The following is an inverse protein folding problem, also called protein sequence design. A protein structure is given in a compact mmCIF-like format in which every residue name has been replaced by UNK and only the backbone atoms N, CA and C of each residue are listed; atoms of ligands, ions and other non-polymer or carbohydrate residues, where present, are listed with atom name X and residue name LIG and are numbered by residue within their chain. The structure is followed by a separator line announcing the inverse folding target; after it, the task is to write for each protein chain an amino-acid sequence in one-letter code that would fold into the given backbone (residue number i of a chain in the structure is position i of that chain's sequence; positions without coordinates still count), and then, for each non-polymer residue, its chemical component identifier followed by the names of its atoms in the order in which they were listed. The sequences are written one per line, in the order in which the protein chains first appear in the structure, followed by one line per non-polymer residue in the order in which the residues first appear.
data_IF_910269349312
#
_entry.id   IF_910269349312
#
_cell.length_a   1.000
_cell.length_b   1.000
_cell.length_c   1.000
_cell.angle_alpha   90.00
_cell.angle_beta   90.00
_cell.angle_gamma   90.00
#
_symmetry.space_group_name_H-M   'P 1'
#
loop_
_entity.id
_entity.type
_entity.pdbx_description
1 polymer ?
#
# COMPACT_ATOMS: atom_id res chain seq x y z
N UNK A 1 52.17 -24.24 1.06
CA UNK A 1 51.09 -22.83 0.58
C UNK A 1 50.00 -23.00 0.03
N UNK A 2 49.75 -23.91 -1.18
CA UNK A 2 48.88 -24.34 -2.15
C UNK A 2 47.56 -24.56 -1.30
N UNK A 3 47.89 -25.63 -0.52
CA UNK A 3 46.74 -26.56 0.22
C UNK A 3 45.59 -25.33 0.97
N UNK A 4 46.74 -24.47 1.43
CA UNK A 4 45.67 -23.88 2.88
C UNK A 4 44.99 -22.79 2.30
N UNK A 5 45.85 -22.20 1.26
CA UNK A 5 44.96 -21.26 0.25
C UNK A 5 43.69 -22.02 -0.93
N UNK A 6 43.27 -23.12 -1.23
CA UNK A 6 42.31 -24.06 -1.66
C UNK A 6 41.64 -23.99 -0.30
N UNK A 7 41.84 -24.48 0.67
CA UNK A 7 41.08 -24.84 2.04
C UNK A 7 40.22 -23.53 2.34
N UNK A 8 41.07 -22.44 2.29
CA UNK A 8 40.28 -21.05 2.54
C UNK A 8 39.02 -20.67 1.17
N UNK A 9 38.94 -20.90 0.54
CA UNK A 9 38.49 -20.89 -0.83
C UNK A 9 37.36 -22.16 -0.71
N UNK A 10 37.41 -22.38 -0.27
CA UNK A 10 36.46 -23.82 -0.42
C UNK A 10 35.61 -23.64 1.04
N UNK A 11 36.34 -23.13 1.94
CA UNK A 11 35.44 -22.53 3.52
C UNK A 11 34.69 -20.92 3.14
N UNK A 12 35.31 -20.16 2.25
CA UNK A 12 34.61 -19.10 1.95
C UNK A 12 33.05 -19.00 0.68
N UNK A 13 33.65 -20.63 -0.19
CA UNK A 13 32.47 -20.81 -1.17
C UNK A 13 31.08 -20.95 -0.76
N UNK A 14 31.72 -22.57 0.54
CA UNK A 14 30.43 -23.06 1.07
C UNK A 14 29.54 -21.81 1.95
N UNK A 15 30.19 -21.22 2.35
CA UNK A 15 29.67 -19.69 3.46
C UNK A 15 28.73 -18.88 2.69
N UNK A 16 29.59 -18.89 1.43
CA UNK A 16 28.53 -17.87 0.49
C UNK A 16 27.08 -18.30 -0.11
N UNK A 17 27.27 -20.08 0.17
CA UNK A 17 26.37 -20.53 -0.65
C UNK A 17 25.02 -21.03 0.57
N UNK A 18 25.66 -20.94 2.28
CA UNK A 18 24.50 -20.76 3.33
C UNK A 18 24.31 -19.73 3.74
N UNK A 19 24.81 -18.55 3.14
CA UNK A 19 24.23 -17.22 3.15
C UNK A 19 22.98 -16.80 1.85
N UNK A 20 23.48 -17.50 0.84
CA UNK A 20 22.23 -17.09 -0.57
C UNK A 20 20.94 -18.16 -0.33
N UNK A 21 21.13 -19.25 0.53
CA UNK A 21 19.91 -19.96 0.78
C UNK A 21 19.22 -18.99 2.15
N UNK A 22 20.05 -18.23 3.13
CA UNK A 22 19.68 -17.65 4.09
C UNK A 22 18.45 -16.86 3.56
N UNK A 23 19.56 -16.00 2.76
CA UNK A 23 18.94 -15.01 1.67
C UNK A 23 17.46 -15.11 1.13
N UNK A 24 17.16 -16.64 0.63
CA UNK A 24 16.06 -16.59 -0.24
C UNK A 24 15.50 -17.02 0.49
N UNK A 25 15.30 -17.60 1.94
CA UNK A 25 14.11 -18.18 2.74
C UNK A 25 14.12 -17.16 3.07
N UNK A 26 14.59 -15.90 3.71
CA UNK A 26 14.18 -14.80 4.27
C UNK A 26 12.95 -14.03 3.44
N UNK A 27 13.51 -13.95 2.05
CA UNK A 27 12.67 -13.13 0.95
C UNK A 27 11.54 -13.92 0.83
N UNK A 28 11.59 -15.16 0.40
CA UNK A 28 10.37 -16.55 0.57
C UNK A 28 9.41 -15.58 1.47
N UNK A 29 10.02 -15.75 2.94
CA UNK A 29 8.95 -15.16 3.95
C UNK A 29 8.56 -13.93 3.95
N UNK A 30 9.27 -13.19 3.78
CA UNK A 30 8.63 -11.43 3.39
C UNK A 30 7.51 -11.60 2.25
N UNK A 31 7.77 -12.23 1.51
CA UNK A 31 7.04 -12.13 0.36
C UNK A 31 5.62 -12.86 0.70
N UNK A 32 5.50 -14.08 1.43
CA UNK A 32 4.10 -14.87 2.39
C UNK A 32 3.79 -13.71 3.34
N UNK A 33 4.71 -13.43 3.56
CA UNK A 33 4.16 -12.28 5.14
C UNK A 33 3.41 -10.98 4.75
N UNK A 34 3.76 -10.50 3.63
CA UNK A 34 3.51 -9.73 2.46
C UNK A 34 2.22 -9.73 1.34
N UNK A 35 1.90 -11.14 1.55
CA UNK A 35 0.59 -11.51 1.20
C UNK A 35 -0.39 -11.61 1.91
N UNK A 36 -0.38 -12.08 3.46
CA UNK A 36 -1.17 -11.84 4.55
C UNK A 36 -1.43 -10.78 4.54
N UNK A 37 -0.52 -10.05 4.61
CA UNK A 37 -1.00 -8.32 5.23
C UNK A 37 -1.64 -8.17 4.10
N UNK A 38 -1.39 -8.19 2.31
CA UNK A 38 -2.51 -7.70 1.39
C UNK A 38 -4.39 -8.56 1.31
N UNK A 39 -4.33 -9.65 2.12
CA UNK A 39 -5.64 -10.35 2.32
C UNK A 39 -6.03 -10.16 3.65
N UNK A 40 -5.09 -9.62 4.53
CA UNK A 40 -5.85 -8.81 6.04
C UNK A 40 -6.56 -7.59 5.48
N UNK A 41 -5.59 -6.73 4.53
CA UNK A 41 -6.36 -5.40 4.01
C UNK A 41 -7.71 -5.27 3.28
N UNK A 42 -7.88 -6.33 2.58
CA UNK A 42 -8.87 -6.60 1.68
C UNK A 42 -10.25 -7.01 2.88
N UNK A 43 -10.30 -7.25 3.92
CA UNK A 43 -10.87 -7.61 5.07
C UNK A 43 -11.69 -6.20 5.68
N UNK A 44 -11.03 -4.88 5.35
CA UNK A 44 -11.39 -4.13 5.81
C UNK A 44 -12.71 -3.03 4.78
N UNK A 45 -13.86 -2.94 5.28
CA UNK A 45 -14.63 -2.46 4.67
C UNK A 45 -14.18 -1.20 4.18
N UNK A 46 -14.15 -0.17 5.39
CA UNK A 46 -13.40 1.11 5.18
C UNK A 46 -11.89 1.00 5.51
N UNK A 47 -10.80 0.46 4.35
CA UNK A 47 -9.52 0.55 4.76
C UNK A 47 -9.15 2.09 5.14
N UNK A 48 -9.81 3.19 4.77
CA UNK A 48 -9.93 4.71 4.77
C UNK A 48 -9.86 4.53 6.62
N UNK A 49 -10.33 3.74 7.68
CA UNK A 49 -10.74 4.14 8.50
C UNK A 49 -9.22 3.72 9.93
N UNK A 50 -8.42 3.56 9.37
CA UNK A 50 -6.99 3.40 10.46
C UNK A 50 -6.61 4.78 10.80
N UNK A 51 -6.29 4.95 11.85
CA UNK A 51 -6.19 6.29 12.79
C UNK A 51 -4.51 6.67 12.67
N UNK A 52 -3.66 5.87 11.76
CA UNK A 52 -2.29 6.33 11.18
C UNK A 52 -1.88 5.95 9.84
N UNK A 53 -2.62 5.80 8.82
CA UNK A 53 -2.63 5.69 7.73
C UNK A 53 -2.59 6.59 6.67
N UNK A 54 -1.34 6.82 6.34
CA UNK A 54 -0.84 8.49 5.34
C UNK A 54 -1.23 8.25 3.99
N UNK A 55 -2.10 8.85 3.69
CA UNK A 55 -2.61 8.88 2.46
C UNK A 55 -2.88 9.90 1.08
N UNK A 56 -2.17 9.68 0.43
CA UNK A 56 -1.60 11.00 -1.04
C UNK A 56 -2.83 11.03 -2.10
N UNK A 57 -3.43 11.24 -2.51
CA UNK A 57 -3.42 11.34 -4.12
C UNK A 57 -2.91 11.96 -4.89
N UNK A 58 -2.02 11.08 -5.77
CA UNK A 58 -0.96 11.36 -6.94
C UNK A 58 -1.25 11.55 -7.93
N UNK A 59 -2.39 11.26 -8.68
CA UNK A 59 -3.01 12.23 -9.76
C UNK A 59 -4.02 11.98 -10.26
N UNK A 60 -5.18 12.58 -10.79
CA UNK A 60 -6.50 12.72 -10.95
C UNK A 60 -6.88 13.15 -12.39
N UNK A 61 -7.69 12.55 -13.34
CA UNK A 61 -7.79 12.30 -14.75
C UNK A 61 -9.49 12.52 -15.15
N UNK A 62 -9.94 13.68 -15.52
CA UNK A 62 -11.10 13.20 -15.96
C UNK A 62 -11.08 12.42 -17.71
N UNK A 63 -12.11 11.74 -17.25
CA UNK A 63 -12.64 10.24 -17.96
C UNK A 63 -14.15 10.69 -18.72
N UNK A 64 -15.06 11.00 -18.15
CA UNK A 64 -16.82 11.04 -18.57
C UNK A 64 -17.16 12.52 -18.16
N UNK A 65 -18.31 12.77 -18.27
CA UNK A 65 -18.26 14.45 -18.17
C UNK A 65 -18.51 14.02 -17.05
N UNK A 66 -18.73 13.18 -16.03
CA UNK A 66 -19.08 13.28 -14.31
C UNK A 66 -18.18 13.11 -13.38
N UNK A 67 -17.04 12.44 -13.92
CA UNK A 67 -16.34 11.33 -13.51
C UNK A 67 -14.64 11.31 -13.51
N UNK A 68 -14.11 11.08 -13.02
CA UNK A 68 -12.96 11.25 -12.68
C UNK A 68 -11.78 10.19 -12.19
N UNK A 69 -10.76 10.02 -13.03
CA UNK A 69 -10.27 8.54 -12.77
C UNK A 69 -9.08 9.05 -11.21
N UNK A 70 -9.03 8.33 -9.86
CA UNK A 70 -8.44 8.88 -8.93
C UNK A 70 -7.30 7.99 -8.75
N UNK A 71 -6.19 8.37 -8.50
CA UNK A 71 -4.79 7.38 -8.07
C UNK A 71 -4.78 7.58 -6.86
N UNK A 72 -4.64 6.61 -6.02
CA UNK A 72 -4.82 7.08 -4.65
C UNK A 72 -3.46 6.34 -3.61
N UNK A 73 -2.09 6.82 -3.18
CA UNK A 73 -1.45 5.88 -2.65
C UNK A 73 -1.68 6.34 -1.45
N UNK A 74 -2.28 4.81 -0.53
CA UNK A 74 -2.22 4.49 1.16
C UNK A 74 -0.76 3.73 1.86
N UNK A 75 -0.54 4.47 2.62
CA UNK A 75 0.74 3.60 3.40
C UNK A 75 0.39 3.24 4.52
N UNK A 76 -0.06 1.90 4.94
CA UNK A 76 -0.67 1.60 6.02
C UNK A 76 0.39 0.53 6.95
N UNK A 77 0.87 1.11 8.88
CA UNK A 77 1.74 0.25 9.04
C UNK A 77 1.52 -1.19 9.55
N UNK A 78 2.31 -1.81 9.33
CA UNK A 78 1.75 -3.42 9.39
C UNK A 78 1.19 -3.79 10.89
N UNK A 79 2.01 -3.30 11.87
CA UNK A 79 1.39 -3.45 13.10
C UNK A 79 -0.17 -2.75 13.06
N UNK A 80 -0.45 -1.83 12.28
CA UNK A 80 -2.10 -1.91 12.72
C UNK A 80 -3.12 -2.96 12.06
N UNK A 81 -2.70 -3.61 11.08
CA UNK A 81 -3.22 -5.02 10.45
C UNK A 81 -3.65 -6.00 11.82
N UNK A 82 -4.50 -6.74 11.36
CA UNK A 82 -4.82 -8.02 12.30
C UNK A 82 -3.95 -9.15 12.13
N UNK A 83 -3.46 -9.09 11.03
CA UNK A 83 -2.57 -10.41 10.39
C UNK A 83 -1.28 -10.67 11.67
N UNK A 84 -1.14 -12.06 11.88
CA UNK A 84 0.08 -12.35 12.50
C UNK A 84 1.00 -12.35 12.67
N UNK A 85 1.79 -11.01 11.81
CA UNK A 85 3.13 -10.89 10.72
C UNK A 85 3.99 -10.39 11.91
N UNK A 86 4.37 -10.79 12.30
CA UNK A 86 4.89 -10.36 13.75
C UNK A 86 6.34 -10.16 14.52
N UNK A 87 7.40 -11.19 13.13
CA UNK A 87 9.00 -11.37 13.37
C UNK A 87 9.60 -10.53 12.70
N UNK A 88 9.23 -10.68 10.86
CA UNK A 88 9.96 -10.45 10.07
C UNK A 88 9.30 -9.32 9.48
N UNK A 89 8.62 -8.23 9.38
CA UNK A 89 8.21 -7.25 8.76
C UNK A 89 7.62 -6.54 10.08
N UNK A 90 8.01 -6.69 11.53
CA UNK A 90 7.20 -5.82 12.47
C UNK A 90 7.41 -4.34 12.53
N UNK A 91 8.64 -3.82 11.20
CA UNK A 91 8.42 -2.14 11.51
C UNK A 91 8.28 -1.94 9.89
N UNK A 92 7.47 -2.81 8.98
CA UNK A 92 7.39 -2.71 7.56
C UNK A 92 6.29 -1.61 7.57
N UNK A 93 5.72 -1.39 6.02
CA UNK A 93 4.51 -0.68 5.72
C UNK A 93 4.25 -1.39 4.74
N UNK A 94 2.56 -1.75 4.81
CA UNK A 94 1.81 -2.10 3.55
C UNK A 94 1.99 -0.80 2.61
N UNK A 95 2.22 -0.68 1.24
CA UNK A 95 2.05 0.28 0.51
C UNK A 95 0.70 0.09 -0.49
N UNK A 96 -0.14 0.19 -0.99
CA UNK A 96 -1.13 0.20 -1.61
C UNK A 96 -1.38 1.13 -2.55
N UNK A 97 -1.46 0.87 -3.64
CA UNK A 97 -1.69 1.19 -5.07
C UNK A 97 -3.19 1.39 -5.25
N UNK A 98 -4.33 2.27 -5.11
CA UNK A 98 -5.66 2.42 -5.39
C UNK A 98 -5.97 2.95 -6.64
N UNK A 99 -6.85 2.66 -7.82
CA UNK A 99 -7.77 3.30 -8.74
C UNK A 99 -8.91 3.32 -8.38
N UNK A 100 -9.55 4.40 -8.39
CA UNK A 100 -10.54 4.98 -7.09
C UNK A 100 -11.58 5.68 -8.52
N UNK A 101 -12.81 5.47 -8.73
CA UNK A 101 -13.59 6.74 -9.24
C UNK A 101 -14.40 7.70 -8.32
N UNK A 102 -13.95 9.33 -8.95
CA UNK A 102 -14.11 10.55 -8.39
C UNK A 102 -15.40 10.82 -9.36
N UNK A 103 -16.23 11.30 -8.58
CA UNK A 103 -17.58 11.97 -9.20
C UNK A 103 -17.40 13.66 -9.23
N UNK A 104 -17.74 14.02 -10.13
CA UNK A 104 -17.72 15.41 -10.22
C UNK A 104 -18.79 16.28 -8.99
N UNK A 105 -18.58 16.81 -8.56
CA UNK A 105 -19.59 17.86 -7.59
C UNK A 105 -19.24 19.24 -7.61
N UNK A 106 -20.43 19.81 -7.87
CA UNK A 106 -20.76 20.90 -8.07
C UNK A 106 -20.68 21.95 -6.84
N UNK A 107 -20.43 22.97 -6.88
CA UNK A 107 -20.00 23.86 -5.45
C UNK A 107 -20.88 24.21 -4.82
N UNK A 108 -22.43 24.22 -5.34
CA UNK A 108 -23.58 24.41 -4.39
C UNK A 108 -23.87 23.48 -3.05
N UNK A 109 -23.52 22.18 -4.13
CA UNK A 109 -23.08 20.74 -3.47
C UNK A 109 -22.44 20.49 -2.75
N UNK A 110 -21.18 20.61 -2.73
CA UNK A 110 -20.36 20.83 -1.83
C UNK A 110 -21.15 19.84 0.23
N UNK A 111 -21.20 21.46 0.26
CA UNK A 111 -21.77 21.01 1.72
C UNK A 111 -22.88 19.96 2.01
N UNK A 112 -23.65 19.69 1.04
CA UNK A 112 -25.10 18.47 1.24
C UNK A 112 -23.64 16.81 1.09
N UNK A 113 -22.99 16.88 0.32
CA UNK A 113 -22.24 15.88 -0.27
C UNK A 113 -21.50 15.80 1.22
N UNK A 114 -20.51 16.79 2.24
CA UNK A 114 -19.82 16.61 3.16
C UNK A 114 -20.70 15.67 4.26
N UNK A 115 -21.95 15.93 4.62
CA UNK A 115 -23.04 15.72 5.23
C UNK A 115 -23.51 14.62 5.08
N UNK A 116 -22.97 13.37 3.90
CA UNK A 116 -23.07 12.51 3.84
C UNK A 116 -22.54 11.23 3.80
N UNK A 117 -20.85 12.16 4.74
CA UNK A 117 -20.08 11.12 4.71
C UNK A 117 -18.98 11.09 3.95
N UNK A 118 -19.17 11.42 2.50
CA UNK A 118 -18.33 10.98 1.54
C UNK A 118 -17.08 11.66 1.67
N UNK A 119 -16.41 11.43 1.28
CA UNK A 119 -14.66 12.28 1.07
C UNK A 119 -14.43 13.24 -0.10
N UNK A 120 -14.41 14.31 0.49
CA UNK A 120 -14.11 15.67 -0.86
C UNK A 120 -13.24 16.14 -0.89
N UNK A 121 -12.87 16.34 -2.41
CA UNK A 121 -11.15 16.92 -2.69
C UNK A 121 -11.63 18.01 -3.88
N UNK A 122 -10.39 18.47 -4.05
CA UNK A 122 -10.56 19.77 -4.87
C UNK A 122 -9.57 19.92 -5.65
N UNK A 123 -9.58 19.88 -7.03
CA UNK A 123 -8.96 19.67 -7.68
C UNK A 123 -7.97 21.39 -8.57
N UNK A 124 -6.94 21.66 -7.92
CA UNK A 124 -6.60 23.05 -8.30
C UNK A 124 -6.88 23.39 -9.73
N UNK A 125 -5.73 22.57 -10.76
CA UNK A 125 -5.58 22.67 -12.17
C UNK A 125 -7.11 23.06 -13.09
N UNK A 126 -8.37 22.00 -12.33
CA UNK A 126 -9.02 22.04 -13.13
C UNK A 126 -10.51 23.18 -12.66
N UNK A 127 -9.90 23.55 -11.23
CA UNK A 127 -10.96 24.34 -10.47
C UNK A 127 -12.30 23.22 -10.15
N UNK A 128 -12.51 22.24 -9.88
CA UNK A 128 -13.73 21.80 -9.68
C UNK A 128 -13.47 20.53 -8.28
N UNK A 129 -14.36 20.79 -7.82
CA UNK A 129 -14.63 19.69 -6.32
C UNK A 129 -15.15 18.45 -6.81
N UNK A 130 -14.43 17.32 -6.33
CA UNK A 130 -15.23 15.72 -6.76
C UNK A 130 -14.84 15.22 -5.36
N UNK A 131 -15.85 14.09 -5.24
CA UNK A 131 -16.25 13.13 -4.24
C UNK A 131 -16.07 11.32 -4.80
N UNK A 132 -15.05 10.88 -3.65
CA UNK A 132 -15.26 9.83 -3.58
C UNK A 132 -16.18 8.95 -2.62
N UNK A 133 -17.08 8.27 -3.29
CA UNK A 133 -17.96 7.44 -2.03
C UNK A 133 -17.69 6.33 -1.16
N UNK A 134 -17.87 6.18 -0.27
CA UNK A 134 -16.88 5.27 0.74
C UNK A 134 -17.71 4.28 0.60
N UNK A 135 -18.71 4.44 0.31
CA UNK A 135 -19.42 2.65 0.28
C UNK A 135 -20.03 2.25 -0.74
N UNK A 136 -19.25 2.66 -2.02
CA UNK A 136 -19.63 2.26 -3.06
C UNK A 136 -18.39 0.67 -3.34
N UNK A 137 -17.80 0.30 -2.41
CA UNK A 137 -16.53 -0.99 -2.17
C UNK A 137 -17.33 -1.57 -0.96
#
# INVERSE_FOLDING_TARGET
MSGEIEEKVLRNLKSHEELSDILKSTLYKMSLEGFEAFEDYKNYANPDSFSNVVKKIEWVELVEDDRLSVHKLQKIKLPDLSTKTTEIMSEGNLTIDQFLVGYIVPEDKVIEEIKKGNELYYVKDADLFYKINVDEF
#
